data_IF_982550217941
#
_entry.id   IF_982550217941
#
_cell.length_a   1.000
_cell.length_b   1.000
_cell.length_c   1.000
_cell.angle_alpha   90.00
_cell.angle_beta   90.00
_cell.angle_gamma   90.00
#
_symmetry.space_group_name_H-M   'P 1'
#
loop_
_entity.id
_entity.type
_entity.pdbx_description
1 polymer ?
#
# COMPACT_ATOMS: atom_id res chain seq x y z
N UNK A 1 11.51 -11.37 -5.15
CA UNK A 1 11.40 -13.19 -5.25
C UNK A 1 11.92 -13.71 -4.31
N UNK A 2 13.02 -13.86 -3.51
CA UNK A 2 14.04 -13.68 -2.39
C UNK A 2 13.09 -14.05 -1.38
N UNK A 3 12.12 -12.70 -0.84
CA UNK A 3 11.43 -12.57 0.48
C UNK A 3 10.15 -13.87 0.44
N UNK A 4 9.63 -13.95 -0.98
CA UNK A 4 8.50 -14.92 -0.65
C UNK A 4 9.46 -16.43 -0.53
N UNK A 5 10.38 -16.19 -1.12
CA UNK A 5 10.76 -17.46 -1.39
C UNK A 5 11.12 -17.87 0.41
N UNK A 6 11.75 -16.75 1.17
CA UNK A 6 11.91 -17.10 2.68
C UNK A 6 10.58 -16.75 3.81
N UNK A 7 9.34 -16.64 3.05
CA UNK A 7 8.48 -16.36 3.81
C UNK A 7 8.00 -17.72 4.06
N UNK A 8 7.43 -18.17 5.71
CA UNK A 8 7.18 -19.25 6.15
C UNK A 8 6.30 -19.92 5.85
N UNK A 9 5.07 -19.22 5.00
CA UNK A 9 3.23 -19.53 4.95
C UNK A 9 3.17 -19.59 3.28
N UNK A 10 1.80 -19.79 3.37
CA UNK A 10 1.19 -19.73 2.24
C UNK A 10 0.95 -18.17 1.49
N UNK A 11 1.30 -17.89 0.21
CA UNK A 11 1.31 -16.49 -0.52
C UNK A 11 -0.18 -16.89 -1.37
N UNK A 12 -1.05 -15.50 -1.22
CA UNK A 12 -2.07 -15.41 -1.91
C UNK A 12 -2.43 -13.98 -2.96
N UNK A 13 -2.31 -13.97 -3.96
CA UNK A 13 -2.11 -13.07 -4.58
C UNK A 13 -2.68 -12.64 -5.85
N UNK A 14 -4.05 -11.44 -5.46
CA UNK A 14 -5.09 -10.83 -5.81
C UNK A 14 -5.35 -9.91 -6.99
N UNK A 15 -4.48 -8.60 -6.85
CA UNK A 15 -4.66 -7.78 -7.29
C UNK A 15 -2.90 -7.09 -7.90
N UNK A 16 -2.19 -8.25 -7.23
CA UNK A 16 -0.58 -7.86 -7.55
C UNK A 16 -0.02 -8.55 -8.75
N UNK A 17 1.05 -8.06 -9.42
CA UNK A 17 1.92 -8.31 -10.35
C UNK A 17 2.18 -10.02 -9.57
N UNK A 18 2.31 -10.83 -10.31
CA UNK A 18 2.73 -12.28 -10.06
C UNK A 18 3.86 -12.29 -11.17
N UNK A 19 5.19 -12.74 -10.71
CA UNK A 19 6.22 -13.69 -11.42
C UNK A 19 6.26 -14.72 -11.32
N UNK A 20 6.89 -15.22 -12.29
CA UNK A 20 6.93 -17.12 -12.51
C UNK A 20 7.58 -17.83 -10.77
N UNK A 21 7.01 -18.34 -10.31
CA UNK A 21 6.59 -18.89 -9.15
C UNK A 21 7.94 -19.96 -8.54
N UNK A 22 7.82 -20.76 -9.86
CA UNK A 22 9.08 -21.84 -10.14
C UNK A 22 10.51 -21.10 -10.21
N UNK A 23 10.98 -19.75 -10.58
CA UNK A 23 11.96 -19.45 -10.58
C UNK A 23 12.45 -18.81 -8.83
N UNK A 24 11.53 -19.18 -8.17
CA UNK A 24 11.55 -18.35 -6.77
C UNK A 24 11.49 -19.32 -5.72
N UNK A 25 11.22 -20.47 -6.02
CA UNK A 25 10.97 -21.72 -5.43
C UNK A 25 9.94 -21.93 -4.28
N UNK A 26 9.16 -21.29 -4.21
CA UNK A 26 7.55 -20.97 -4.03
C UNK A 26 6.42 -21.33 -4.80
N UNK A 27 6.34 -22.31 -5.90
CA UNK A 27 5.80 -22.43 -6.42
C UNK A 27 4.58 -24.22 -5.59
N UNK A 28 4.96 -24.37 -4.84
CA UNK A 28 4.66 -25.27 -4.18
C UNK A 28 3.04 -24.40 -2.96
N UNK A 29 3.56 -23.13 -2.63
CA UNK A 29 2.82 -22.39 -1.76
C UNK A 29 1.92 -21.06 -2.08
N UNK A 30 2.13 -20.94 -3.46
CA UNK A 30 1.08 -19.81 -3.89
C UNK A 30 -0.15 -20.11 -4.63
N UNK A 31 -0.98 -18.76 -4.24
CA UNK A 31 -2.24 -19.21 -5.07
C UNK A 31 -2.44 -18.08 -5.43
N UNK A 32 -3.28 -17.85 -6.47
CA UNK A 32 -4.05 -17.14 -7.09
C UNK A 32 -5.57 -16.90 -6.63
N UNK A 33 -5.85 -15.48 -6.68
CA UNK A 33 -7.57 -15.12 -6.62
C UNK A 33 -7.91 -14.18 -7.49
N UNK A 34 -9.17 -14.01 -8.17
CA UNK A 34 -9.65 -12.69 -9.03
C UNK A 34 -9.37 -12.71 -10.00
N UNK A 35 -8.32 -11.83 -10.81
CA UNK A 35 -7.98 -11.82 -12.30
C UNK A 35 -6.63 -12.02 -12.59
N UNK A 36 -5.98 -12.39 -11.29
CA UNK A 36 -4.43 -13.12 -11.28
C UNK A 36 -4.46 -14.64 -11.29
N UNK A 37 -3.98 -14.76 -12.02
CA UNK A 37 -3.58 -16.48 -12.16
C UNK A 37 -2.53 -16.66 -12.93
N UNK A 38 -1.75 -17.89 -12.75
CA UNK A 38 -0.63 -18.35 -13.31
C UNK A 38 -0.58 -19.87 -13.92
N UNK A 39 -0.37 -20.33 -14.74
CA UNK A 39 0.15 -21.91 -15.62
C UNK A 39 0.67 -22.66 -14.09
N UNK A 40 -0.49 -23.90 -13.54
CA UNK A 40 -0.15 -24.47 -12.36
C UNK A 40 0.14 -24.06 -11.48
N UNK A 41 -0.52 -22.63 -10.98
CA UNK A 41 -0.66 -22.43 -9.98
C UNK A 41 -1.92 -22.40 -9.47
N UNK A 42 -2.43 -23.05 -7.96
CA UNK A 42 -3.84 -23.33 -7.12
C UNK A 42 -4.84 -21.91 -7.64
N UNK A 43 -6.16 -21.99 -7.89
CA UNK A 43 -6.83 -20.74 -8.01
C UNK A 43 -7.50 -20.61 -7.03
N UNK A 44 -8.32 -19.83 -5.96
CA UNK A 44 -9.26 -19.60 -5.31
C UNK A 44 -10.13 -19.29 -6.10
N UNK A 45 -11.44 -19.71 -6.01
CA UNK A 45 -13.11 -19.31 -6.18
C UNK A 45 -13.82 -18.89 -5.25
N UNK A 46 -13.88 -17.73 -5.41
CA UNK A 46 -15.01 -16.61 -4.12
C UNK A 46 -14.27 -16.55 -3.57
N UNK A 47 -14.81 -16.76 -1.96
CA UNK A 47 -14.43 -16.15 -0.71
C UNK A 47 -13.82 -17.44 -0.10
N UNK A 48 -13.77 -19.00 -0.47
CA UNK A 48 -12.97 -19.99 0.88
C UNK A 48 -11.43 -19.76 0.81
N UNK A 49 -11.26 -18.90 1.77
CA UNK A 49 -9.96 -19.18 1.90
C UNK A 49 -9.75 -20.76 2.86
N UNK A 50 -10.35 -21.64 2.75
CA UNK A 50 -10.28 -23.07 3.83
C UNK A 50 -8.90 -23.49 3.24
N UNK A 51 -8.62 -23.58 1.51
CA UNK A 51 -7.46 -24.42 1.97
C UNK A 51 -6.17 -23.58 1.79
N UNK A 52 -5.69 -22.35 1.53
CA UNK A 52 -4.82 -21.90 2.24
C UNK A 52 -4.56 -21.84 3.77
N UNK A 53 -5.61 -21.80 4.75
CA UNK A 53 -5.56 -21.84 5.98
C UNK A 53 -5.36 -23.43 6.40
N UNK A 54 -5.63 -24.01 5.61
CA UNK A 54 -5.21 -25.81 5.97
C UNK A 54 -3.57 -25.77 5.36
N UNK A 55 -3.51 -25.46 4.54
CA UNK A 55 -2.55 -25.38 4.46
C UNK A 55 -0.91 -24.48 4.92
N UNK A 56 -1.26 -23.22 5.15
CA UNK A 56 -0.69 -22.11 6.61
C UNK A 56 -0.88 -23.39 8.19
N UNK A 57 -1.75 -24.10 8.48
CA UNK A 57 -1.86 -24.69 9.15
C UNK A 57 -0.42 -25.92 9.60
N UNK A 58 -0.28 -26.49 8.62
CA UNK A 58 0.63 -27.67 8.28
C UNK A 58 1.78 -26.90 8.00
N UNK A 59 2.24 -25.24 8.08
CA UNK A 59 3.74 -24.93 8.14
C UNK A 59 3.95 -24.78 9.39
N UNK A 60 5.81 -24.53 9.12
CA UNK A 60 6.25 -24.14 10.81
C UNK A 60 6.34 -22.68 10.86
N UNK A 61 5.46 -21.67 9.95
CA UNK A 61 5.39 -20.42 10.53
C UNK A 61 6.98 -20.08 10.86
N UNK A 62 7.01 -18.43 11.28
CA UNK A 62 8.02 -18.12 11.77
C UNK A 62 8.70 -18.05 12.88
N UNK A 63 9.97 -18.63 13.50
CA UNK A 63 10.28 -19.41 14.73
C UNK A 63 10.20 -18.54 15.90
N UNK A 64 9.84 -17.34 15.30
CA UNK A 64 9.81 -16.75 16.74
C UNK A 64 9.12 -15.10 16.34
N UNK A 65 7.87 -14.99 17.58
CA UNK A 65 7.18 -13.46 17.57
C UNK A 65 7.98 -12.47 17.69
N UNK A 66 7.84 -11.81 16.79
CA UNK A 66 8.38 -10.02 16.94
C UNK A 66 7.61 -9.39 17.89
N UNK A 67 7.87 -8.04 18.07
CA UNK A 67 7.30 -7.24 19.25
C UNK A 67 6.10 -6.73 17.89
N UNK A 68 4.85 -6.34 17.70
CA UNK A 68 4.24 -5.98 17.00
C UNK A 68 4.56 -4.20 16.50
N UNK A 69 4.34 -4.20 15.78
CA UNK A 69 4.77 -2.27 14.80
C UNK A 69 3.34 -2.51 14.47
N UNK A 70 2.74 -1.65 14.82
CA UNK A 70 1.44 -1.11 14.23
C UNK A 70 1.83 0.16 12.97
N UNK A 71 1.19 -0.23 12.38
CA UNK A 71 0.94 0.69 10.92
C UNK A 71 -0.42 1.42 10.52
N UNK A 72 -0.94 2.61 10.16
CA UNK A 72 -2.17 2.67 9.70
C UNK A 72 -1.93 2.70 8.18
N UNK A 73 -2.51 1.80 7.14
CA UNK A 73 -2.90 1.89 6.00
C UNK A 73 -3.86 1.56 4.98
N UNK A 74 -3.77 1.86 3.83
CA UNK A 74 -5.34 1.41 3.27
C UNK A 74 -6.60 2.36 3.65
N UNK A 75 -6.23 4.13 3.60
CA UNK A 75 -7.39 4.84 3.41
C UNK A 75 -8.14 4.14 2.05
N UNK A 76 -9.33 3.60 2.01
CA UNK A 76 -10.42 3.40 0.89
C UNK A 76 -10.82 4.63 0.99
N UNK A 77 -11.77 4.62 -0.11
CA UNK A 77 -11.93 5.57 -1.12
C UNK A 77 -13.41 6.65 0.12
N UNK A 78 -13.71 5.95 0.68
CA UNK A 78 -14.94 6.46 0.98
C UNK A 78 -14.15 7.06 3.09
N UNK A 79 -12.96 6.75 3.61
CA UNK A 79 -12.28 7.29 3.90
C UNK A 79 -11.76 8.97 3.68
N UNK A 80 -11.22 8.63 2.34
CA UNK A 80 -10.45 9.57 1.87
C UNK A 80 -11.28 10.79 1.34
N UNK A 81 -12.64 10.68 0.86
CA UNK A 81 -13.69 11.70 0.67
C UNK A 81 -14.28 12.34 2.15
N UNK A 82 -14.57 11.43 2.96
CA UNK A 82 -14.75 11.45 4.71
C UNK A 82 -13.67 12.71 5.11
N UNK A 83 -12.39 12.61 4.63
CA UNK A 83 -11.61 13.21 5.23
C UNK A 83 -11.66 14.59 4.14
N UNK A 84 -11.71 15.26 2.92
CA UNK A 84 -11.77 16.06 2.33
C UNK A 84 -12.22 17.30 2.80
N UNK A 85 -13.34 17.69 3.73
CA UNK A 85 -13.35 18.86 4.23
C UNK A 85 -12.59 19.31 5.44
N UNK A 86 -12.35 18.50 6.10
CA UNK A 86 -10.76 18.69 6.95
C UNK A 86 -9.01 19.12 6.33
N UNK A 87 -9.19 18.42 4.84
CA UNK A 87 -8.46 18.76 4.32
C UNK A 87 -8.07 20.51 3.25
N UNK A 88 -9.76 20.64 2.86
CA UNK A 88 -10.24 21.87 2.50
C UNK A 88 -10.16 22.70 3.41
N UNK A 89 -10.41 22.73 5.06
CA UNK A 89 -10.14 23.85 6.09
C UNK A 89 -8.47 24.10 6.28
N UNK A 90 -7.84 22.56 6.23
CA UNK A 90 -6.12 22.56 6.38
C UNK A 90 -5.56 23.76 5.38
N UNK A 91 -5.59 23.74 4.20
CA UNK A 91 -5.54 24.57 2.84
C UNK A 91 -6.20 25.93 3.65
N UNK A 92 -7.58 25.92 3.42
CA UNK A 92 -8.10 27.59 4.34
C UNK A 92 -7.22 28.39 4.86
N UNK A 93 -6.76 27.38 5.94
CA UNK A 93 -5.83 27.97 7.37
C UNK A 93 -4.52 28.24 6.92
N UNK A 94 -4.00 27.86 5.89
CA UNK A 94 -2.58 27.71 5.47
C UNK A 94 -1.78 26.59 6.50
N UNK A 95 -2.34 25.84 6.34
CA UNK A 95 -1.95 24.77 7.42
C UNK A 95 -1.40 23.73 6.48
N UNK A 96 -2.14 23.50 5.54
CA UNK A 96 -1.61 22.61 4.44
C UNK A 96 -1.20 23.33 3.14
N UNK A 97 0.15 23.18 3.12
CA UNK A 97 0.48 23.81 1.52
C UNK A 97 0.28 22.88 0.41
N UNK A 98 0.72 21.79 0.27
CA UNK A 98 0.94 20.71 -1.02
C UNK A 98 0.28 19.22 -0.47
N UNK A 99 -0.28 18.56 -1.35
CA UNK A 99 -0.38 17.44 -1.54
C UNK A 99 0.53 16.43 -2.61
N UNK A 100 1.99 15.60 -1.97
CA UNK A 100 2.41 15.36 -2.93
C UNK A 100 1.94 13.72 -3.55
N UNK A 101 1.71 13.04 -4.44
CA UNK A 101 1.33 11.95 -4.77
C UNK A 101 2.41 11.39 -5.14
N UNK A 102 2.61 10.48 -4.31
CA UNK A 102 4.60 9.26 -4.24
C UNK A 102 3.86 7.66 -4.91
N UNK A 103 3.52 7.41 -6.32
CA UNK A 103 3.07 6.12 -6.52
C UNK A 103 4.13 5.58 -7.49
N UNK A 104 5.90 6.00 -7.23
CA UNK A 104 6.94 5.23 -8.05
C UNK A 104 7.07 4.32 -7.19
N UNK A 105 8.29 3.52 -7.30
CA UNK A 105 8.72 2.36 -6.82
C UNK A 105 10.07 2.37 -6.96
N UNK A 106 11.53 2.41 -5.93
CA UNK A 106 12.79 2.38 -5.77
C UNK A 106 13.20 1.03 -6.01
N UNK A 107 11.86 -0.35 -6.75
CA UNK A 107 12.23 -1.73 -6.60
C UNK A 107 13.04 -2.35 -5.13
N UNK A 108 13.49 -3.37 -5.60
CA UNK A 108 14.11 -4.28 -4.54
C UNK A 108 15.42 -3.89 -4.21
N UNK A 109 16.39 -3.12 -5.13
CA UNK A 109 17.74 -2.32 -5.05
C UNK A 109 17.41 -1.46 -3.99
N UNK A 110 18.78 -2.05 -2.80
CA UNK A 110 19.16 -1.11 -1.67
C UNK A 110 19.61 0.19 -1.85
N UNK A 111 20.31 0.47 -3.23
CA UNK A 111 21.06 1.59 -4.13
C UNK A 111 19.98 2.90 -4.17
N UNK A 112 18.54 2.26 -4.52
CA UNK A 112 17.88 2.73 -5.54
C UNK A 112 16.57 3.61 -3.60
N UNK A 113 16.79 4.81 -3.77
CA UNK A 113 16.19 5.13 -2.60
C UNK A 113 15.60 6.47 -3.26
N UNK A 114 15.14 6.70 -4.49
CA UNK A 114 14.98 8.48 -5.41
C UNK A 114 13.11 8.16 -4.22
N UNK A 115 12.36 7.83 -4.42
CA UNK A 115 11.34 7.94 -3.99
C UNK A 115 10.92 7.89 -2.44
N UNK A 116 12.06 7.08 -1.52
CA UNK A 116 12.16 7.20 -0.01
C UNK A 116 12.71 8.87 0.17
N UNK A 117 13.55 8.88 -0.62
CA UNK A 117 14.30 10.54 -0.34
C UNK A 117 13.13 11.44 -0.61
N UNK A 118 12.63 11.42 -1.17
CA UNK A 118 11.61 12.22 -2.03
C UNK A 118 10.72 12.27 -1.18
N UNK A 119 10.04 11.66 -0.40
CA UNK A 119 8.97 11.51 0.78
C UNK A 119 9.70 12.01 1.89
N UNK A 120 11.07 11.57 2.23
CA UNK A 120 11.50 12.24 3.64
C UNK A 120 11.41 13.94 3.76
N UNK A 121 12.01 13.96 2.35
CA UNK A 121 12.31 15.66 2.28
C UNK A 121 11.09 16.43 1.76
N UNK A 122 9.71 15.42 1.99
CA UNK A 122 8.56 16.92 2.15
C UNK A 122 8.39 17.60 2.58
N UNK A 123 8.23 18.79 2.80
CA UNK A 123 8.03 19.86 4.29
C UNK A 123 7.15 19.33 5.15
N UNK A 124 6.84 20.24 6.25
CA UNK A 124 5.83 19.26 7.06
C UNK A 124 5.12 20.10 7.02
N UNK A 125 4.70 21.01 6.31
CA UNK A 125 3.26 21.61 6.15
C UNK A 125 2.72 21.39 4.70
N UNK A 126 3.24 20.17 4.54
CA UNK A 126 2.47 19.18 3.25
C UNK A 126 2.46 17.63 3.80
N UNK A 127 1.66 16.75 2.58
CA UNK A 127 0.92 15.80 2.77
C UNK A 127 1.17 14.76 1.38
N UNK A 128 1.56 13.65 2.13
CA UNK A 128 2.19 12.82 1.27
C UNK A 128 0.77 11.72 1.55
N UNK A 129 0.56 11.44 -0.40
CA UNK A 129 -0.42 10.55 -0.65
C UNK A 129 0.44 9.52 -1.33
N UNK A 130 0.12 8.49 -1.22
CA UNK A 130 0.47 7.04 -1.37
C UNK A 130 0.12 6.08 -1.80
N UNK A 131 0.33 5.56 -3.14
CA UNK A 131 -0.25 4.05 -3.74
C UNK A 131 0.50 2.91 -3.57
N UNK A 132 0.30 1.90 -4.04
CA UNK A 132 0.93 1.02 -4.89
C UNK A 132 2.20 0.47 -4.35
N UNK A 133 3.18 -0.40 -4.88
CA UNK A 133 4.34 -1.00 -4.25
C UNK A 133 4.90 -0.06 -3.68
N UNK A 134 5.51 1.17 -3.85
CA UNK A 134 6.48 2.16 -3.61
C UNK A 134 6.67 2.42 -2.36
N UNK A 135 5.24 2.48 -1.86
CA UNK A 135 5.10 2.90 -0.44
C UNK A 135 5.72 1.33 0.50
N UNK A 136 6.12 0.64 0.47
CA UNK A 136 6.31 -0.95 1.67
C UNK A 136 8.37 -0.31 1.93
N UNK A 137 8.95 0.67 1.13
CA UNK A 137 9.79 1.20 1.45
C UNK A 137 10.06 2.25 2.37
N UNK A 138 8.96 2.63 2.52
CA UNK A 138 9.05 4.31 3.32
C UNK A 138 7.62 4.06 4.60
N UNK A 139 6.39 3.44 4.26
CA UNK A 139 5.43 3.18 5.15
C UNK A 139 5.31 3.20 6.21
N UNK A 140 6.87 2.41 6.88
CA UNK A 140 7.02 2.52 8.45
C UNK A 140 7.78 3.25 8.99
N UNK A 141 8.30 4.32 8.23
CA UNK A 141 9.22 5.66 8.93
C UNK A 141 7.99 6.64 9.41
N UNK A 142 8.18 7.28 9.92
CA UNK A 142 7.19 8.16 11.19
C UNK A 142 7.56 9.38 10.32
N UNK A 143 6.14 10.13 9.60
CA UNK A 143 6.23 11.57 8.93
C UNK A 143 5.32 12.39 9.84
N UNK A 144 4.65 12.13 10.97
CA UNK A 144 4.09 12.79 11.76
C UNK A 144 2.94 13.01 11.34
N UNK A 145 1.88 14.57 12.00
CA UNK A 145 0.61 14.83 11.91
C UNK A 145 0.42 16.43 10.92
N UNK A 146 -0.47 16.63 10.52
CA UNK A 146 -0.54 17.99 10.56
C UNK A 146 -2.39 18.19 11.54
N UNK A 147 -2.40 18.93 12.78
CA UNK A 147 -3.40 18.66 13.21
C UNK A 147 -4.12 17.62 13.50
N UNK A 148 -3.38 16.18 13.94
CA UNK A 148 -4.41 15.06 13.71
C UNK A 148 -4.11 14.05 12.79
N UNK A 149 -4.09 14.92 11.38
CA UNK A 149 -4.14 14.13 10.45
C UNK A 149 -2.77 13.69 9.66
N UNK A 150 -2.99 12.48 9.87
CA UNK A 150 -1.70 11.44 9.51
C UNK A 150 -1.03 11.99 7.94
N UNK A 151 0.51 12.60 7.98
CA UNK A 151 1.28 13.07 6.50
C UNK A 151 1.14 12.54 5.91
N UNK A 152 1.57 10.73 6.16
CA UNK A 152 1.53 9.79 5.07
C UNK A 152 0.30 9.31 4.92
N UNK A 153 -0.74 9.34 3.65
CA UNK A 153 -1.84 9.01 3.56
C UNK A 153 -1.54 7.51 2.36
N UNK A 154 -1.46 6.61 2.89
CA UNK A 154 -1.55 5.12 2.03
C UNK A 154 -3.12 4.93 1.25
N UNK A 155 -3.46 5.24 -0.05
CA UNK A 155 -4.47 5.00 -0.26
C UNK A 155 -4.98 3.62 -1.15
N UNK A 156 -3.52 2.68 -0.96
CA UNK A 156 -4.00 1.40 -1.40
C UNK A 156 -3.35 0.80 -2.39
N UNK A 157 -3.64 0.33 -3.29
CA UNK A 157 -2.93 -0.44 -4.41
C UNK A 157 -2.73 -0.11 -5.24
N UNK A 158 -2.31 -0.08 -7.08
CA UNK A 158 -2.30 0.07 -8.30
C UNK A 158 -3.94 0.80 -8.51
N UNK A 159 -5.12 -0.40 -8.52
CA UNK A 159 -6.33 -0.19 -8.75
C UNK A 159 -6.58 0.37 -8.10
N UNK A 160 -6.02 1.63 -6.92
CA UNK A 160 -6.87 2.44 -6.06
C UNK A 160 -6.41 3.51 -6.44
N UNK A 161 -5.90 3.86 -7.98
CA UNK A 161 -5.29 5.34 -8.19
C UNK A 161 -6.51 5.77 -8.98
N UNK A 162 -7.74 5.52 -9.34
CA UNK A 162 -8.71 6.09 -9.48
C UNK A 162 -9.51 6.89 -8.16
N UNK A 163 -9.17 6.31 -7.12
CA UNK A 163 -9.48 6.75 -5.88
C UNK A 163 -9.06 8.50 -5.56
N UNK A 164 -7.63 8.31 -5.61
CA UNK A 164 -6.61 9.63 -5.09
C UNK A 164 -7.19 10.66 -7.15
N UNK A 165 -7.17 10.13 -7.70
CA UNK A 165 -8.00 10.93 -8.42
C UNK A 165 -9.07 11.63 -8.49
N UNK A 166 -10.40 10.73 -8.08
CA UNK A 166 -10.91 11.72 -7.64
C UNK A 166 -10.91 12.39 -6.20
N UNK A 167 -9.92 12.21 -5.32
CA UNK A 167 -9.90 13.16 -4.62
C UNK A 167 -9.34 14.16 -4.66
N UNK A 168 -8.17 14.52 -5.36
CA UNK A 168 -7.63 15.80 -6.31
C UNK A 168 -8.65 16.36 -6.82
N UNK A 169 -9.51 15.98 -7.83
CA UNK A 169 -10.88 16.75 -8.53
C UNK A 169 -11.35 17.28 -7.94
N UNK A 170 -12.23 16.47 -7.03
CA UNK A 170 -13.04 17.33 -5.91
C UNK A 170 -12.01 18.58 -4.76
N UNK A 171 -10.75 18.60 -4.28
CA UNK A 171 -10.04 19.53 -4.36
C UNK A 171 -10.26 20.97 -5.24
N UNK A 172 -9.85 20.57 -6.57
CA UNK A 172 -9.38 21.50 -7.46
C UNK A 172 -11.11 22.26 -7.94
N UNK A 173 -12.49 21.71 -8.01
CA UNK A 173 -13.21 22.43 -8.01
C UNK A 173 -14.22 22.77 -6.94
N UNK A 174 -14.12 22.62 -5.73
CA UNK A 174 -14.32 23.47 -4.79
C UNK A 174 -13.36 24.82 -4.32
N UNK A 175 -11.90 24.62 -5.15
CA UNK A 175 -11.06 25.91 -4.67
C UNK A 175 -11.24 26.95 -5.32
N UNK A 176 -11.64 26.41 -7.05
CA UNK A 176 -12.24 27.16 -7.97
C UNK A 176 -13.85 27.61 -8.03
N UNK A 177 -14.59 27.58 -6.60
CA UNK A 177 -15.83 28.13 -6.97
C UNK A 177 -15.71 28.76 -5.58
N UNK A 178 -14.89 29.41 -4.89
CA UNK A 178 -14.89 30.40 -3.91
C UNK A 178 -13.77 31.24 -4.80
#
# INVERSE_FOLDING_TARGET
QVEFARFPGPIVMTSNCIIDPTVGAYDDRIWTRSIVGWPGVSHLEGDDFGPVIAQAQQMAGFPYSEIPHLITVGFGRETLLGAADSLIDLVSREKLRHIFLVGGCDGARGERNYFTDFATSVPEDCLILTLACGKYRFNKLDFGDIEGLPRLIDAGQCNDAYSAIILADRKSTRLNSS
#
